data_IF_272739887084
#
_entry.id   IF_272739887084
#
_cell.length_a   1.000
_cell.length_b   1.000
_cell.length_c   1.000
_cell.angle_alpha   90.00
_cell.angle_beta   90.00
_cell.angle_gamma   90.00
#
_symmetry.space_group_name_H-M   'P 1'
#
loop_
_entity.id
_entity.type
_entity.pdbx_description
1 polymer ?
#
# COMPACT_ATOMS: atom_id res chain seq x y z
N UNK A 1 17.19 -0.77 -22.35
CA UNK A 1 17.17 -0.61 -20.91
C UNK A 1 16.21 -0.92 -20.41
N UNK A 2 16.24 -1.33 -19.27
CA UNK A 2 15.41 -1.71 -18.30
C UNK A 2 13.74 -0.82 -18.26
N UNK A 3 12.30 -0.98 -18.01
CA UNK A 3 11.71 -1.57 -17.44
C UNK A 3 10.53 -2.53 -17.69
N UNK A 4 10.72 -3.78 -17.17
CA UNK A 4 10.26 -4.93 -16.35
C UNK A 4 9.44 -3.78 -15.18
N UNK A 5 7.88 -4.42 -15.01
CA UNK A 5 6.86 -4.76 -14.18
C UNK A 5 5.65 -3.96 -14.24
N UNK A 6 4.58 -4.97 -14.58
CA UNK A 6 4.62 -5.93 -13.84
C UNK A 6 2.86 -6.57 -13.90
N UNK A 7 2.41 -7.47 -15.02
CA UNK A 7 1.22 -8.70 -14.64
C UNK A 7 0.46 -8.08 -14.23
N UNK A 8 -1.11 -7.70 -15.03
CA UNK A 8 -2.50 -7.92 -14.52
C UNK A 8 -2.90 -9.60 -14.17
N UNK A 9 -3.45 -9.71 -13.53
CA UNK A 9 -4.29 -10.57 -13.00
C UNK A 9 -4.92 -10.99 -11.71
N UNK A 10 -6.16 -10.34 -11.95
CA UNK A 10 -7.20 -10.61 -11.14
C UNK A 10 -7.08 -11.27 -9.81
N UNK A 11 -6.21 -10.30 -8.96
CA UNK A 11 -6.08 -10.61 -7.28
C UNK A 11 -5.73 -9.03 -6.75
N UNK A 12 -6.28 -8.25 -7.45
CA UNK A 12 -5.48 -7.10 -7.13
C UNK A 12 -5.74 -5.50 -6.71
N UNK A 13 -7.32 -5.56 -6.34
CA UNK A 13 -7.67 -4.59 -5.36
C UNK A 13 -7.13 -4.26 -4.18
N UNK A 14 -6.85 -5.46 -3.35
CA UNK A 14 -5.98 -5.00 -2.10
C UNK A 14 -4.22 -4.46 -2.47
N UNK A 15 -3.37 -5.34 -3.51
CA UNK A 15 -2.31 -4.92 -3.77
C UNK A 15 -2.62 -3.23 -4.28
N UNK A 16 -3.37 -2.61 -5.18
CA UNK A 16 -3.97 -1.55 -5.63
C UNK A 16 -3.73 -0.50 -4.01
N UNK A 17 -4.76 -0.71 -3.29
CA UNK A 17 -4.63 -0.12 -2.30
C UNK A 17 -3.55 -0.38 -1.47
N UNK A 18 -2.88 -1.19 -1.54
CA UNK A 18 -1.58 -1.56 -0.74
C UNK A 18 -0.34 -0.60 -1.36
N UNK A 19 -0.13 -0.64 -2.77
CA UNK A 19 0.87 0.16 -3.39
C UNK A 19 -0.12 1.61 -3.32
N UNK A 20 -1.10 2.34 -3.22
CA UNK A 20 -1.51 3.52 -3.38
C UNK A 20 -0.98 3.89 -1.53
N UNK A 21 -1.22 3.22 -0.99
CA UNK A 21 -0.66 3.57 0.74
C UNK A 21 0.35 4.01 1.04
N UNK A 22 1.03 3.33 0.30
CA UNK A 22 2.36 3.33 0.35
C UNK A 22 3.50 4.89 -0.68
N UNK A 23 2.62 5.00 -1.57
CA UNK A 23 2.85 5.90 -2.09
C UNK A 23 2.58 7.24 -1.60
N UNK A 24 1.53 7.08 -1.32
CA UNK A 24 0.93 8.52 -0.20
C UNK A 24 1.36 8.34 0.86
N UNK A 25 1.56 7.70 1.89
CA UNK A 25 3.01 7.55 3.07
C UNK A 25 4.15 8.25 2.66
N UNK A 26 4.39 7.91 1.92
CA UNK A 26 6.19 8.15 1.30
C UNK A 26 5.86 9.77 0.61
N UNK A 27 4.70 10.15 0.11
CA UNK A 27 4.82 11.33 -0.38
C UNK A 27 4.63 12.25 0.85
N UNK A 28 3.38 12.26 2.19
CA UNK A 28 3.96 12.81 3.03
C UNK A 28 4.78 12.74 4.06
N UNK A 29 5.91 12.06 3.96
CA UNK A 29 6.95 11.18 5.08
C UNK A 29 7.97 12.56 4.26
N UNK A 30 8.08 12.31 2.98
CA UNK A 30 9.02 13.49 2.19
C UNK A 30 8.62 15.01 2.62
N UNK A 31 7.40 15.07 3.07
CA UNK A 31 6.85 16.34 2.99
C UNK A 31 7.32 16.56 4.78
N UNK A 32 7.22 15.67 5.58
CA UNK A 32 7.41 15.97 6.99
C UNK A 32 8.91 15.71 7.09
N UNK A 33 9.55 15.43 6.51
CA UNK A 33 11.53 15.00 6.59
C UNK A 33 11.74 13.78 7.35
N UNK A 34 10.48 13.22 7.85
CA UNK A 34 10.63 12.09 8.80
C UNK A 34 9.69 10.91 8.19
N UNK A 35 10.74 10.30 6.88
CA UNK A 35 9.82 9.22 5.61
C UNK A 35 10.24 7.76 6.85
N UNK A 36 11.11 7.91 7.11
CA UNK A 36 10.81 6.36 8.42
C UNK A 36 9.69 6.60 9.14
N UNK A 37 9.48 7.42 9.82
CA UNK A 37 8.48 6.80 10.56
C UNK A 37 6.80 7.12 9.82
N UNK A 38 6.85 7.86 8.48
CA UNK A 38 5.98 7.90 7.92
C UNK A 38 5.44 6.11 6.84
N UNK A 39 6.73 5.63 6.37
CA UNK A 39 6.52 4.66 6.12
C UNK A 39 6.12 3.51 7.18
N UNK A 40 6.66 3.81 8.40
CA UNK A 40 5.85 2.96 9.60
C UNK A 40 4.66 2.87 9.49
N UNK A 41 3.94 4.20 9.70
CA UNK A 41 2.52 4.40 9.44
C UNK A 41 2.06 3.77 8.39
N UNK A 42 2.17 4.28 6.96
CA UNK A 42 1.50 3.39 5.90
C UNK A 42 1.56 2.09 5.70
N UNK A 43 2.93 1.30 6.55
CA UNK A 43 2.78 -0.37 6.37
C UNK A 43 1.47 -0.63 7.67
N UNK A 44 1.54 0.50 9.07
CA UNK A 44 0.32 0.01 9.50
C UNK A 44 -0.66 -0.28 9.19
N UNK A 45 -1.27 1.11 8.48
CA UNK A 45 -1.96 1.41 7.83
C UNK A 45 -2.62 0.53 6.95
N UNK A 46 -1.55 0.17 5.82
CA UNK A 46 -1.67 -1.22 5.10
C UNK A 46 -2.53 -2.14 5.50
N UNK A 47 -1.53 -2.89 6.33
CA UNK A 47 -2.21 -3.87 6.95
C UNK A 47 -3.78 -3.83 7.74
N UNK A 48 -4.03 -2.82 8.16
CA UNK A 48 -5.56 -2.42 8.93
C UNK A 48 -6.34 -2.24 7.91
N UNK A 49 -5.83 -1.45 6.31
CA UNK A 49 -6.78 -1.69 5.16
C UNK A 49 -6.95 -3.21 4.64
N UNK A 50 -6.00 -3.69 4.52
CA UNK A 50 -6.11 -5.13 4.21
C UNK A 50 -6.96 -5.88 5.46
N UNK A 51 -6.87 -6.37 6.90
CA UNK A 51 -8.02 -6.81 7.54
C UNK A 51 -9.16 -5.75 7.63
N UNK A 52 -9.28 -5.21 6.93
CA UNK A 52 -10.96 -4.46 6.94
C UNK A 52 -11.62 -5.20 5.36
N UNK A 53 -10.71 -4.59 4.58
CA UNK A 53 -10.80 -5.33 3.31
C UNK A 53 -11.32 -7.14 3.55
N UNK A 54 -10.53 -7.47 4.52
CA UNK A 54 -10.80 -8.83 4.50
C UNK A 54 -11.74 -9.14 5.55
N UNK A 55 -12.78 -8.60 6.46
CA UNK A 55 -13.39 -8.64 6.89
C UNK A 55 -14.84 -8.12 6.28
N UNK A 56 -14.80 -7.63 5.29
CA UNK A 56 -16.09 -7.17 4.25
C UNK A 56 -15.86 -8.06 3.18
N UNK A 57 -14.90 -8.81 2.98
CA UNK A 57 -15.16 -9.26 1.91
C UNK A 57 -14.68 -10.72 1.45
N UNK A 58 -14.37 -11.12 3.07
CA UNK A 58 -14.36 -12.60 3.06
C UNK A 58 -13.17 -13.69 2.21
N UNK A 59 -12.60 -13.11 1.51
CA UNK A 59 -11.45 -13.82 0.29
C UNK A 59 -9.86 -13.28 0.87
N UNK A 60 -9.21 -14.38 1.25
CA UNK A 60 -8.09 -14.98 1.01
C UNK A 60 -7.03 -14.24 0.16
#
# INVERSE_FOLDING_TARGET
MSTETKKTRTSGASGLVFVGCLLIGLAVGILTGQVAAALLIALGVGFIGMAIVRLGTGEW
#
